data_IF_739283702298
#
_entry.id   IF_739283702298
#
_cell.length_a   1.000
_cell.length_b   1.000
_cell.length_c   1.000
_cell.angle_alpha   90.00
_cell.angle_beta   90.00
_cell.angle_gamma   90.00
#
_symmetry.space_group_name_H-M   'P 1'
#
loop_
_entity.id
_entity.type
_entity.pdbx_description
1 polymer ?
#
# COMPACT_ATOMS: atom_id res chain seq x y z
N UNK A 1 -17.28 -15.18 -0.20
CA UNK A 1 -16.46 -13.76 -1.05
C UNK A 1 -14.97 -13.10 -1.16
N UNK A 2 -14.24 -13.49 -1.52
CA UNK A 2 -12.71 -13.27 -1.24
C UNK A 2 -13.33 -11.40 -1.20
N UNK A 3 -12.01 -10.87 -0.56
CA UNK A 3 -12.26 -9.31 0.19
C UNK A 3 -11.10 -8.50 -0.54
N UNK A 4 -9.72 -9.69 -1.16
CA UNK A 4 -8.90 -9.21 -1.54
C UNK A 4 -8.33 -9.86 -2.95
N UNK A 5 -8.41 -8.66 -3.99
CA UNK A 5 -9.00 -9.36 -5.35
C UNK A 5 -7.21 -8.93 -5.97
N UNK A 6 -6.74 -10.13 -6.86
CA UNK A 6 -5.32 -9.98 -7.16
C UNK A 6 -5.49 -9.73 -9.08
N UNK A 7 -5.44 -9.14 -9.87
CA UNK A 7 -5.78 -8.90 -11.51
C UNK A 7 -4.53 -9.35 -12.07
N UNK A 8 -3.30 -9.20 -11.44
CA UNK A 8 -2.16 -9.47 -12.16
C UNK A 8 -2.24 -11.01 -12.04
N UNK A 9 -1.15 -11.90 -13.09
CA UNK A 9 -0.65 -12.74 -13.50
C UNK A 9 0.52 -13.21 -13.66
N UNK A 10 1.32 -14.11 -13.11
CA UNK A 10 2.78 -14.72 -13.21
C UNK A 10 2.78 -14.28 -14.50
N UNK A 11 4.51 -13.31 -14.42
CA UNK A 11 4.87 -13.08 -15.68
C UNK A 11 4.40 -11.44 -16.44
N UNK A 12 3.42 -11.44 -15.45
CA UNK A 12 3.34 -9.72 -15.64
C UNK A 12 3.87 -8.66 -15.44
N UNK A 13 4.96 -7.46 -16.06
CA UNK A 13 5.38 -6.69 -15.80
C UNK A 13 4.75 -5.34 -15.15
N UNK A 14 4.95 -4.95 -14.30
CA UNK A 14 3.86 -3.83 -13.79
C UNK A 14 4.89 -2.74 -13.52
N UNK A 15 4.31 -1.57 -13.70
CA UNK A 15 5.47 0.00 -13.88
C UNK A 15 4.53 0.29 -12.30
N UNK A 16 5.44 1.41 -11.71
CA UNK A 16 5.24 2.41 -10.31
C UNK A 16 3.81 2.90 -10.85
N UNK A 17 2.97 2.85 -10.00
CA UNK A 17 1.49 3.46 -10.33
C UNK A 17 0.64 1.93 -10.85
N UNK A 18 0.90 1.34 -10.96
CA UNK A 18 -0.33 0.32 -11.77
C UNK A 18 -0.79 -0.51 -10.93
N UNK A 19 -1.72 -0.96 -10.83
CA UNK A 19 -2.56 -1.12 -10.25
C UNK A 19 -2.66 -2.96 -10.42
N UNK A 20 -2.04 -3.50 -9.51
CA UNK A 20 -2.26 -4.91 -8.91
C UNK A 20 -3.60 -5.98 -8.48
N UNK A 21 -4.34 -5.18 -8.23
CA UNK A 21 -5.16 -5.40 -7.75
C UNK A 21 -6.46 -4.84 -6.58
N UNK A 22 -7.39 -5.04 -5.67
CA UNK A 22 -8.00 -4.47 -4.77
C UNK A 22 -8.40 -4.99 -3.72
N UNK A 23 -8.22 -4.25 -2.39
CA UNK A 23 -8.38 -4.56 -1.23
C UNK A 23 -9.98 -4.15 -0.88
N UNK A 24 -10.89 -4.63 -1.38
CA UNK A 24 -12.03 -4.39 -0.56
C UNK A 24 -12.41 -3.91 0.56
N UNK A 25 -13.60 -3.34 1.00
CA UNK A 25 -14.20 -2.60 2.12
C UNK A 25 -14.24 -3.75 3.28
N UNK A 26 -14.06 -3.55 4.49
CA UNK A 26 -14.20 -4.79 5.58
C UNK A 26 -12.44 -5.53 5.55
N UNK A 27 -11.58 -5.00 4.86
CA UNK A 27 -10.32 -5.34 4.90
C UNK A 27 -9.67 -4.06 5.69
N UNK A 28 -8.49 -5.08 6.45
CA UNK A 28 -7.61 -4.39 6.83
C UNK A 28 -5.94 -4.22 6.02
N UNK A 29 -4.98 -3.60 5.74
CA UNK A 29 -3.83 -3.88 5.08
C UNK A 29 -2.94 -3.24 6.57
N UNK A 30 -1.98 -3.95 6.27
CA UNK A 30 -1.37 -3.34 7.32
C UNK A 30 0.53 -3.52 6.48
N UNK A 31 1.20 -2.48 6.85
CA UNK A 31 2.77 -1.86 6.39
C UNK A 31 3.94 -2.22 7.06
N UNK A 32 4.58 -3.05 6.80
CA UNK A 32 5.78 -3.13 7.50
C UNK A 32 6.82 -2.45 6.76
N UNK A 33 7.63 -1.28 7.86
CA UNK A 33 8.33 -0.36 7.78
C UNK A 33 9.78 -0.90 8.18
N UNK A 34 10.96 -0.71 7.27
CA UNK A 34 12.26 -0.44 8.10
C UNK A 34 12.18 0.72 8.72
N UNK A 35 12.96 -0.06 10.12
CA UNK A 35 13.18 0.82 11.28
C UNK A 35 13.79 2.12 11.20
N UNK A 36 14.35 2.39 10.21
CA UNK A 36 15.08 3.30 9.21
C UNK A 36 14.16 4.33 8.68
N UNK A 37 12.81 3.88 8.30
CA UNK A 37 12.06 4.95 7.94
C UNK A 37 11.33 5.82 8.91
N UNK A 38 10.97 6.99 8.38
CA UNK A 38 10.08 8.02 8.94
C UNK A 38 8.77 8.19 8.31
N UNK A 39 7.97 7.31 9.77
CA UNK A 39 6.33 7.61 9.37
C UNK A 39 5.84 9.16 9.36
N UNK A 40 4.59 9.16 8.26
CA UNK A 40 4.27 10.57 8.17
C UNK A 40 3.16 10.56 8.25
N UNK A 41 2.20 9.91 8.72
CA UNK A 41 0.75 10.18 9.29
C UNK A 41 0.60 9.04 10.89
N UNK A 42 -0.63 9.94 11.46
CA UNK A 42 -0.47 9.41 12.60
C UNK A 42 -2.36 8.66 13.12
N UNK A 43 -2.11 8.20 14.05
CA UNK A 43 -3.27 7.84 14.33
C UNK A 43 -4.61 8.28 14.67
N UNK A 44 -6.05 8.53 13.21
CA UNK A 44 -7.15 9.27 13.33
C UNK A 44 -6.76 9.76 11.75
N UNK A 45 -5.82 9.84 11.37
CA UNK A 45 -5.49 10.40 9.86
C UNK A 45 -6.61 9.70 8.82
N UNK A 46 -7.20 10.63 7.98
CA UNK A 46 -7.77 10.15 6.59
C UNK A 46 -6.63 9.86 5.73
N UNK A 47 -6.53 8.82 5.56
CA UNK A 47 -5.67 8.40 4.39
C UNK A 47 -6.36 7.64 3.21
N UNK A 48 -5.36 8.31 2.02
CA UNK A 48 -6.17 7.66 0.36
C UNK A 48 -5.17 6.93 -0.34
N UNK A 49 -6.05 6.04 -0.72
CA UNK A 49 -4.65 4.94 -1.73
C UNK A 49 -4.53 5.35 -2.71
N UNK A 50 -2.99 5.44 -2.85
CA UNK A 50 -2.20 6.24 -4.17
C UNK A 50 -2.30 7.72 -3.82
N UNK A 51 -2.33 7.86 -2.69
CA UNK A 51 -2.37 10.02 -2.79
C UNK A 51 -1.35 10.41 -1.24
N UNK A 52 -1.70 9.48 -0.26
CA UNK A 52 -1.38 10.02 1.02
C UNK A 52 -0.15 9.50 1.23
N UNK A 53 1.35 10.03 0.92
CA UNK A 53 2.19 9.71 1.75
C UNK A 53 2.19 8.75 3.35
N UNK A 54 2.19 7.57 3.37
CA UNK A 54 2.68 7.31 4.52
C UNK A 54 3.58 7.10 5.27
N UNK A 55 5.03 7.09 4.61
CA UNK A 55 6.15 7.09 5.60
C UNK A 55 7.11 7.41 4.34
N UNK A 56 8.38 7.78 4.65
CA UNK A 56 9.70 8.03 3.93
C UNK A 56 10.70 7.02 4.49
N UNK A 57 10.78 6.17 3.28
CA UNK A 57 12.18 5.32 3.82
C UNK A 57 13.77 6.30 3.02
N UNK A 58 14.44 6.40 4.52
CA UNK A 58 15.54 6.95 4.16
C UNK A 58 16.53 6.36 3.19
N UNK A 59 17.34 6.90 2.46
CA UNK A 59 18.13 6.97 1.90
C UNK A 59 19.09 5.79 1.98
N UNK A 60 19.02 4.70 1.41
CA UNK A 60 20.26 3.57 1.99
C UNK A 60 21.37 3.76 1.77
#
# INVERSE_FOLDING_TARGET
>A
AYRIVAWSRLGDELKKGDRFGMIRFGSRTEIYLPLTATVLVKVGDHVSAGSTIIARLSEQ
#
